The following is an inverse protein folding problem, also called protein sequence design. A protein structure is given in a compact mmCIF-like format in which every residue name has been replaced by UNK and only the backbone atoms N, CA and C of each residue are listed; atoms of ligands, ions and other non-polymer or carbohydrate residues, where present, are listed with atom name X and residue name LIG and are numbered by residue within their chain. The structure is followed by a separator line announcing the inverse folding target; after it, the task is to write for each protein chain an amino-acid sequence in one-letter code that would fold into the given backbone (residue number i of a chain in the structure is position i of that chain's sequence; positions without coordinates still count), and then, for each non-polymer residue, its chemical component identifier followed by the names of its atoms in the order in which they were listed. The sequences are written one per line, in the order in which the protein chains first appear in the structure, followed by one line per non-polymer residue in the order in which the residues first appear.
data_IF_367523436222
#
_entry.id   IF_367523436222
#
_cell.length_a   1.000
_cell.length_b   1.000
_cell.length_c   1.000
_cell.angle_alpha   90.00
_cell.angle_beta   90.00
_cell.angle_gamma   90.00
#
_symmetry.space_group_name_H-M   'P 1'
#
loop_
_entity.id
_entity.type
_entity.pdbx_description
1 polymer ?
#
# COMPACT_ATOMS: atom_id res chain seq x y z
N UNK A 1 -11.61 -5.82 -5.40
CA UNK A 1 -10.48 -5.25 -4.86
C UNK A 1 -10.76 -4.01 -5.46
N UNK A 2 -10.69 -3.15 -4.58
CA UNK A 2 -11.04 -1.82 -5.13
C UNK A 2 -9.36 -1.07 -4.49
N UNK A 3 -8.97 -0.11 -5.16
CA UNK A 3 -7.72 0.85 -4.99
C UNK A 3 -7.93 1.23 -3.33
N UNK A 4 -7.08 0.88 -3.36
CA UNK A 4 -6.48 1.29 -1.56
C UNK A 4 -7.23 0.41 -0.17
N UNK A 5 -7.51 -0.68 -0.72
CA UNK A 5 -7.58 -1.73 0.64
C UNK A 5 -6.57 -2.11 0.77
N UNK A 6 -6.28 -2.94 1.83
CA UNK A 6 -5.07 -3.54 2.14
C UNK A 6 -5.74 -5.06 2.27
N UNK A 7 -4.80 -5.72 2.11
CA UNK A 7 -5.00 -7.45 2.48
C UNK A 7 -3.86 -7.42 3.28
N UNK A 8 -4.26 -8.47 4.25
CA UNK A 8 -3.26 -9.72 4.41
C UNK A 8 -2.69 -10.92 3.65
N UNK A 9 -1.49 -11.24 3.07
CA UNK A 9 -0.74 -12.08 2.78
C UNK A 9 -0.63 -13.72 3.55
N UNK A 10 -0.76 -14.65 2.94
CA UNK A 10 -0.47 -16.05 3.71
C UNK A 10 0.71 -16.09 4.58
N UNK A 11 1.73 -15.14 4.32
CA UNK A 11 3.00 -15.15 5.80
C UNK A 11 2.76 -13.84 6.64
N UNK A 12 1.66 -13.14 6.59
CA UNK A 12 1.06 -12.45 7.02
C UNK A 12 1.07 -10.86 7.68
N UNK A 13 2.24 -10.69 5.66
CA UNK A 13 2.21 -9.44 5.79
C UNK A 13 0.90 -8.17 4.98
N UNK A 14 1.27 -7.03 4.98
CA UNK A 14 0.27 -5.98 4.81
C UNK A 14 0.44 -5.53 3.43
N UNK A 15 -0.26 -5.24 2.79
CA UNK A 15 -0.33 -4.89 1.43
C UNK A 15 -1.24 -4.26 1.21
N UNK A 16 -0.92 -2.46 0.23
CA UNK A 16 -2.02 -2.14 -0.09
C UNK A 16 -2.17 -2.14 -1.63
N UNK A 17 -3.10 -2.45 -2.30
CA UNK A 17 -3.33 -1.98 -3.60
C UNK A 17 -3.28 -0.75 -4.16
N UNK A 18 -2.83 -0.34 -4.65
CA UNK A 18 -2.50 1.01 -5.43
C UNK A 18 -3.06 1.00 -6.60
N UNK A 19 -3.20 -0.18 -7.64
CA UNK A 19 -3.81 -0.08 -8.71
C UNK A 19 -4.81 0.96 -8.80
N UNK A 20 -5.46 1.32 -10.11
CA UNK A 20 -6.56 2.16 -10.32
C UNK A 20 -7.56 1.20 -10.75
N UNK A 21 -8.59 1.52 -10.04
CA UNK A 21 -10.34 0.99 -10.43
C UNK A 21 -9.99 0.15 -12.09
N UNK A 22 -10.20 1.32 -12.55
CA UNK A 22 -10.22 1.31 -13.89
C UNK A 22 -9.49 0.48 -14.74
N UNK A 23 -8.39 -0.17 -14.25
CA UNK A 23 -7.74 -1.28 -14.52
C UNK A 23 -8.09 -2.97 -13.55
N UNK A 24 -9.23 -2.85 -13.48
CA UNK A 24 -9.27 -4.37 -12.50
C UNK A 24 -9.52 -5.64 -13.24
N UNK A 25 -9.35 -5.07 -14.57
CA UNK A 25 -9.30 -6.36 -15.44
C UNK A 25 -8.24 -7.27 -15.24
N UNK A 26 -7.39 -6.82 -15.02
CA UNK A 26 -5.87 -7.38 -14.89
C UNK A 26 -5.55 -8.03 -13.99
N UNK A 27 -4.55 -8.87 -14.55
CA UNK A 27 -4.48 -10.30 -13.29
C UNK A 27 -3.67 -10.17 -12.27
N UNK A 28 -2.82 -9.10 -12.13
CA UNK A 28 -2.19 -8.64 -11.03
C UNK A 28 -2.42 -7.65 -10.40
N UNK A 29 -2.25 -6.99 -9.83
CA UNK A 29 -2.36 -5.10 -8.59
C UNK A 29 -0.70 -5.16 -8.29
N UNK A 30 -0.63 -3.63 -9.10
CA UNK A 30 0.40 -2.63 -8.13
C UNK A 30 0.09 -2.43 -6.63
N UNK A 31 0.62 -3.44 -5.64
CA UNK A 31 0.57 -3.39 -4.36
C UNK A 31 1.75 -2.62 -3.68
N UNK A 32 2.14 -1.88 -2.88
CA UNK A 32 2.73 -1.22 -1.45
C UNK A 32 2.80 -2.51 -0.42
N UNK A 33 4.04 -2.35 0.87
CA UNK A 33 3.86 -2.82 1.77
C UNK A 33 3.64 -1.92 2.56
N UNK A 34 2.88 -2.33 3.47
CA UNK A 34 2.53 -1.70 5.02
C UNK A 34 3.23 -2.11 6.09
N UNK A 35 4.73 -1.96 6.61
CA UNK A 35 5.26 -2.47 7.70
C UNK A 35 4.88 -1.70 9.18
N UNK A 36 5.31 -2.23 10.03
CA UNK A 36 5.11 -1.48 10.87
C UNK A 36 6.39 -0.28 11.46
N UNK A 37 5.85 0.32 12.45
CA UNK A 37 6.77 1.85 11.90
C UNK A 37 7.81 1.93 12.41
N UNK A 38 8.27 0.57 13.66
CA UNK A 38 8.84 0.89 14.35
C UNK A 38 10.49 -0.54 13.76
N UNK A 39 9.82 -0.63 12.79
CA UNK A 39 10.34 -1.94 11.61
C UNK A 39 10.42 -1.55 10.36
N UNK A 40 10.06 -0.33 10.10
CA UNK A 40 10.03 0.14 8.80
C UNK A 40 11.56 0.75 8.54
N UNK A 41 12.40 0.76 7.23
CA UNK A 41 13.24 1.13 6.44
C UNK A 41 12.95 3.17 7.12
N UNK A 42 14.07 3.71 7.73
CA UNK A 42 14.29 4.98 7.78
C UNK A 42 13.39 5.98 6.71
N UNK A 43 12.02 6.59 7.94
CA UNK A 43 11.22 7.54 6.89
C UNK A 43 11.31 8.73 6.12
N UNK A 44 11.41 8.83 4.79
CA UNK A 44 11.28 9.78 4.41
C UNK A 44 9.34 10.24 4.12
N UNK A 45 8.98 11.37 4.98
CA UNK A 45 7.51 11.37 4.71
C UNK A 45 7.01 11.66 3.33
N UNK A 46 7.50 12.20 2.52
CA UNK A 46 6.70 12.49 1.33
C UNK A 46 6.56 11.09 0.78
N UNK A 47 7.62 10.08 0.76
CA UNK A 47 7.74 8.87 -0.01
C UNK A 47 7.18 7.96 1.09
N UNK A 48 6.81 7.96 2.02
CA UNK A 48 6.78 6.95 2.82
C UNK A 48 5.98 7.69 3.87
N UNK A 49 3.82 7.47 3.59
CA UNK A 49 2.99 7.95 4.68
C UNK A 49 2.67 7.11 5.76
N UNK A 50 2.44 7.12 6.94
CA UNK A 50 2.06 6.29 7.90
C UNK A 50 0.58 6.38 7.72
N UNK A 51 0.22 5.20 8.66
CA UNK A 51 -1.42 5.12 9.09
C UNK A 51 -1.34 4.08 9.70
N UNK A 52 -2.56 4.92 10.79
CA UNK A 52 -3.03 4.36 11.90
C UNK A 52 -4.07 2.71 11.26
N UNK A 53 -3.84 1.72 11.71
CA UNK A 53 -4.29 0.44 11.56
C UNK A 53 -4.92 -0.09 12.98
N UNK A 54 -5.74 -0.15 13.44
CA UNK A 54 -6.53 -0.67 14.47
C UNK A 54 -5.53 -0.34 16.02
N UNK A 55 -4.94 0.92 15.94
CA UNK A 55 -3.95 1.34 17.06
C UNK A 55 -2.35 1.12 16.66
N UNK A 56 -2.19 0.20 15.97
CA UNK A 56 -0.70 0.41 15.31
C UNK A 56 -0.70 1.42 14.22
N UNK A 57 0.52 1.66 14.14
CA UNK A 57 1.17 2.82 13.23
C UNK A 57 2.10 1.76 12.27
N UNK A 58 1.57 1.59 10.26
CA UNK A 58 2.32 1.31 10.06
C UNK A 58 2.28 2.50 8.37
N UNK A 59 4.16 2.18 8.27
CA UNK A 59 4.45 2.91 6.97
C UNK A 59 4.15 2.41 6.02
N UNK A 60 3.74 3.01 4.80
CA UNK A 60 4.05 2.40 3.38
C UNK A 60 5.64 2.88 2.85
N UNK A 61 5.90 1.65 2.58
CA UNK A 61 7.04 1.66 2.14
C UNK A 61 7.29 1.38 0.13
N UNK A 62 6.88 2.77 -0.29
CA UNK A 62 6.62 3.04 -1.58
C UNK A 62 7.46 2.55 -2.79
N UNK A 63 8.62 2.64 -2.24
CA UNK A 63 9.73 1.92 -3.04
C UNK A 63 10.02 0.54 -2.99
N UNK A 64 9.45 -0.21 -1.77
CA UNK A 64 9.01 -1.84 -2.40
C UNK A 64 7.78 -2.38 -2.84
N UNK A 65 6.53 -1.06 -3.57
CA UNK A 65 6.41 -1.78 -4.47
C UNK A 65 6.21 -2.34 -5.36
N UNK A 66 5.46 -3.40 -6.02
CA UNK A 66 5.30 -4.90 -7.00
C UNK A 66 4.02 -4.98 -7.32
N UNK A 67 4.53 -6.12 -8.18
CA UNK A 67 3.15 -6.45 -8.62
C UNK A 67 3.09 -7.71 -7.60
N UNK A 68 1.94 -8.31 -7.75
CA UNK A 68 1.07 -9.69 -6.74
C UNK A 68 0.00 -10.44 -8.10
N UNK A 69 0.08 -11.48 -8.10
CA UNK A 69 -1.66 -12.31 -8.81
C UNK A 69 -2.54 -12.13 -7.69
N UNK A 70 -4.02 -11.05 -8.26
CA UNK A 70 -4.96 -11.45 -7.54
C UNK A 70 -5.39 -12.61 -6.09
N UNK A 71 -5.05 -13.60 -6.58
CA UNK A 71 -4.49 -14.64 -5.96
C UNK A 71 -3.56 -14.72 -4.84
N UNK A 72 -3.23 -14.01 -4.48
CA UNK A 72 -2.30 -13.90 -3.35
C UNK A 72 -3.04 -12.57 -2.31
N UNK A 73 -3.68 -12.02 -3.04
CA UNK A 73 -4.24 -11.14 -1.75
C UNK A 73 -5.53 -11.12 -1.75
N UNK A 74 -5.68 -11.94 -0.29
CA UNK A 74 -6.50 -12.81 0.45
C UNK A 74 -8.18 -12.22 0.93
N UNK A 75 -7.21 -11.78 2.24
CA UNK A 75 -7.90 -11.19 3.52
C UNK A 75 -7.83 -9.74 2.99
N UNK A 76 -9.14 -8.90 2.90
CA UNK A 76 -9.09 -7.51 2.85
C UNK A 76 -9.22 -7.10 4.50
N UNK A 77 -8.38 -6.27 5.14
CA UNK A 77 -8.45 -6.54 6.49
C UNK A 77 -8.51 -4.50 6.95
N UNK A 78 -8.69 -3.78 5.94
CA UNK A 78 -8.55 -1.87 5.97
C UNK A 78 -9.13 -1.97 4.58
N UNK A 79 -9.85 -0.05 4.41
CA UNK A 79 -9.34 0.85 3.82
C UNK A 79 -9.26 1.83 3.98
N UNK A 80 -8.08 2.54 3.34
CA UNK A 80 -7.19 3.27 2.84
C UNK A 80 -7.42 4.83 2.37
N UNK A 81 -8.82 4.41 1.63
CA UNK A 81 -9.66 5.46 0.36
C UNK A 81 -9.43 7.09 1.36
N UNK A 82 -10.04 7.18 2.22
CA UNK A 82 -9.61 8.29 3.17
C UNK A 82 -7.88 8.94 2.89
N UNK A 83 -6.95 8.29 2.80
CA UNK A 83 -5.70 8.72 2.66
C UNK A 83 -4.92 8.63 1.04
N UNK A 84 -6.24 8.39 0.34
CA UNK A 84 -6.18 8.63 -1.14
C UNK A 84 -5.17 9.74 -1.59
N UNK A 85 -4.98 10.97 -0.82
CA UNK A 85 -4.14 12.02 -1.56
C UNK A 85 -2.96 11.86 -0.98
N UNK A 86 -2.25 10.63 0.45
CA UNK A 86 -1.00 10.77 0.91
C UNK A 86 -0.60 9.76 0.14
N UNK A 87 -1.00 8.71 -0.32
CA UNK A 87 -0.79 8.13 -0.88
C UNK A 87 -0.25 7.94 -2.94
N UNK A 88 -1.46 8.79 -3.27
CA UNK A 88 -1.01 9.29 -4.83
C UNK A 88 0.39 10.12 -4.30
N UNK A 89 0.52 10.94 -3.83
CA UNK A 89 1.79 12.20 -3.54
C UNK A 89 2.98 10.98 -3.05
N UNK A 90 3.10 9.86 -2.67
CA UNK A 90 3.74 8.87 -2.19
C UNK A 90 4.04 8.39 -3.73
N UNK A 91 3.76 7.97 -4.71
CA UNK A 91 3.71 7.31 -5.87
C UNK A 91 4.23 8.27 -6.71
N UNK A 92 3.87 10.03 -6.68
CA UNK A 92 4.32 11.43 -7.29
C UNK A 92 5.68 10.87 -7.17
N UNK A 93 6.03 11.10 -5.76
CA UNK A 93 7.72 11.70 -5.22
C UNK A 93 8.44 10.35 -5.91
N UNK A 94 7.87 9.20 -5.38
CA UNK A 94 8.73 8.13 -6.26
C UNK A 94 9.15 7.90 -7.68
N UNK A 95 8.20 8.41 -8.43
CA UNK A 95 8.18 8.22 -10.26
C UNK A 95 8.66 9.74 -10.81
N UNK A 96 8.19 10.93 -10.16
CA UNK A 96 8.34 12.14 -10.40
C UNK A 96 9.27 13.14 -9.78
N UNK A 97 9.21 13.00 -8.62
CA UNK A 97 10.23 13.73 -7.29
C UNK A 97 9.70 14.29 -6.45
N UNK A 98 8.11 14.77 -7.23
CA UNK A 98 7.13 16.16 -6.82
C UNK A 98 6.59 15.72 -5.14
#
# INVERSE_FOLDING_TARGET
MAQFDVYRTPDGQLLLDCQADSLELLATRLVAPLILLDRAPPRRAHLNPVFDLEGALYAMVTQFAATLGRSELRTKVADLTAYRFDIIRAFDMMLTGV
#
